data_IF_444717546326
#
_entry.id   IF_444717546326
#
_cell.length_a   1.000
_cell.length_b   1.000
_cell.length_c   1.000
_cell.angle_alpha   90.00
_cell.angle_beta   90.00
_cell.angle_gamma   90.00
#
_symmetry.space_group_name_H-M   'P 1'
#
loop_
_entity.id
_entity.type
_entity.pdbx_description
1 polymer ?
#
# COMPACT_ATOMS: atom_id res chain seq x y z
N UNK A 1 -9.10 -4.43 10.35
CA UNK A 1 -10.12 -4.02 10.54
C UNK A 1 -10.09 -3.76 11.91
N UNK A 2 -9.49 -3.95 12.91
CA UNK A 2 -9.90 -3.70 14.89
C UNK A 2 -8.97 -2.28 14.26
N UNK A 3 -7.66 -2.08 14.06
CA UNK A 3 -6.16 -1.31 13.66
C UNK A 3 -7.31 0.00 13.26
N UNK A 4 -7.67 -0.41 11.76
CA UNK A 4 -8.37 0.58 10.99
C UNK A 4 -10.10 1.66 12.01
N UNK A 5 -10.74 0.50 12.70
CA UNK A 5 -11.83 1.06 13.78
C UNK A 5 -10.86 1.73 14.60
N UNK A 6 -10.08 1.59 15.50
CA UNK A 6 -9.60 1.98 16.47
C UNK A 6 -9.05 3.82 15.90
N UNK A 7 -8.38 3.75 14.51
CA UNK A 7 -7.61 4.82 14.37
C UNK A 7 -8.74 5.32 13.41
N UNK A 8 -10.04 5.45 12.95
CA UNK A 8 -10.84 5.82 12.09
C UNK A 8 -11.96 6.21 13.34
N UNK A 9 -12.13 5.96 14.61
CA UNK A 9 -12.51 6.61 16.05
C UNK A 9 -12.00 7.78 16.68
N UNK A 10 -10.39 7.23 16.83
CA UNK A 10 -9.38 8.64 17.46
C UNK A 10 -9.88 9.83 16.64
N UNK A 11 -9.78 9.67 15.00
CA UNK A 11 -9.33 10.96 14.45
C UNK A 11 -11.04 11.66 14.50
N UNK A 12 -11.82 10.86 14.45
CA UNK A 12 -13.16 11.34 14.39
C UNK A 12 -13.58 11.80 15.41
N UNK A 13 -13.58 11.28 16.61
CA UNK A 13 -13.79 12.13 18.09
C UNK A 13 -12.75 13.56 18.67
N UNK A 14 -11.91 13.04 18.02
CA UNK A 14 -10.62 14.84 17.65
C UNK A 14 -11.13 15.45 17.21
N UNK A 15 -11.87 14.91 15.62
CA UNK A 15 -12.62 16.36 14.68
C UNK A 15 -13.68 16.90 15.03
N UNK A 16 -14.90 15.87 15.81
CA UNK A 16 -15.66 16.87 16.39
C UNK A 16 -16.08 16.13 17.81
N UNK A 17 -15.87 17.32 18.68
CA UNK A 17 -16.39 17.41 19.91
C UNK A 17 -17.37 16.60 20.48
N UNK A 18 -18.43 17.26 20.11
CA UNK A 18 -20.04 16.61 19.95
C UNK A 18 -20.51 16.02 18.59
N UNK A 19 -20.26 14.63 18.91
CA UNK A 19 -20.50 13.69 18.18
C UNK A 19 -21.33 12.89 19.12
N UNK A 20 -21.54 12.52 20.17
CA UNK A 20 -22.24 12.50 21.21
C UNK A 20 -23.75 13.00 21.35
N UNK A 21 -24.02 14.02 20.92
CA UNK A 21 -25.27 14.84 20.27
C UNK A 21 -25.84 14.17 19.06
N UNK A 22 -25.08 13.68 18.25
CA UNK A 22 -25.48 13.77 16.65
C UNK A 22 -26.21 12.07 16.61
N UNK A 23 -25.98 11.31 17.29
CA UNK A 23 -26.38 9.96 16.81
C UNK A 23 -26.61 8.93 18.24
N UNK A 24 -27.67 8.20 18.19
CA UNK A 24 -27.54 7.08 19.24
C UNK A 24 -26.58 5.85 19.00
N UNK A 25 -26.08 5.59 17.63
CA UNK A 25 -24.74 5.02 17.03
C UNK A 25 -23.76 5.17 18.01
N UNK A 26 -23.70 6.34 18.19
CA UNK A 26 -22.21 7.34 18.90
C UNK A 26 -22.21 7.12 20.35
N UNK A 27 -23.38 6.86 20.54
CA UNK A 27 -23.54 6.80 22.57
C UNK A 27 -23.57 5.40 22.65
N UNK A 28 -23.61 4.40 22.40
CA UNK A 28 -23.31 3.04 22.12
C UNK A 28 -21.51 2.65 21.81
N UNK A 29 -21.53 3.32 21.09
CA UNK A 29 -19.53 3.48 20.67
C UNK A 29 -18.77 4.05 21.66
N UNK A 30 -19.10 5.26 22.38
CA UNK A 30 -18.49 5.88 23.49
C UNK A 30 -17.43 5.46 24.40
N UNK A 31 -18.55 4.32 24.62
CA UNK A 31 -17.32 3.17 25.90
C UNK A 31 -15.88 3.13 25.45
N UNK A 32 -15.83 3.21 23.54
CA UNK A 32 -14.61 2.83 23.10
C UNK A 32 -14.31 4.38 22.34
N UNK A 33 -14.44 5.34 23.14
CA UNK A 33 -14.08 6.80 22.85
C UNK A 33 -12.36 6.65 23.43
N UNK A 34 -11.78 6.94 22.00
CA UNK A 34 -10.48 6.43 22.57
C UNK A 34 -9.31 7.99 22.57
N UNK A 35 -9.98 9.09 23.61
CA UNK A 35 -10.07 10.56 23.57
C UNK A 35 -9.44 10.27 24.86
N UNK A 36 -8.32 9.88 25.30
CA UNK A 36 -7.06 9.78 26.54
C UNK A 36 -6.20 10.87 25.80
N UNK A 37 -5.44 11.71 25.16
CA UNK A 37 -4.93 12.32 24.66
C UNK A 37 -5.29 13.59 24.26
N UNK A 38 -4.82 14.81 24.18
CA UNK A 38 -4.51 16.03 23.97
C UNK A 38 -5.14 15.85 22.32
N UNK A 39 -6.11 16.32 22.03
CA UNK A 39 -6.49 16.62 20.88
C UNK A 39 -5.91 16.32 19.39
N UNK A 40 -4.63 17.30 19.36
CA UNK A 40 -2.96 17.10 18.65
C UNK A 40 -2.53 15.94 18.44
N UNK A 41 -2.54 15.13 19.53
CA UNK A 41 -1.96 13.88 19.99
C UNK A 41 -2.73 12.46 19.60
N UNK A 42 -4.41 13.08 20.08
CA UNK A 42 -5.07 11.99 19.23
C UNK A 42 -5.05 11.89 18.28
N UNK A 43 -5.12 13.04 17.13
CA UNK A 43 -5.24 12.93 15.71
C UNK A 43 -4.04 12.04 15.11
N UNK A 44 -2.34 12.70 15.87
CA UNK A 44 -1.11 12.44 15.93
C UNK A 44 -1.56 10.47 15.69
N UNK A 45 -1.58 10.11 16.61
CA UNK A 45 -1.59 8.76 16.63
C UNK A 45 -2.73 7.65 16.21
N UNK A 46 -3.94 8.55 15.78
CA UNK A 46 -5.05 7.90 15.05
C UNK A 46 -4.98 7.59 13.65
N UNK A 47 -4.16 8.62 13.03
CA UNK A 47 -3.51 8.77 11.48
C UNK A 47 -2.08 7.74 11.29
N UNK A 48 -1.76 7.55 12.62
CA UNK A 48 -0.53 6.13 12.02
C UNK A 48 -0.96 5.46 12.86
N UNK A 49 -2.00 5.12 13.20
CA UNK A 49 -2.52 3.53 13.59
C UNK A 49 -3.18 3.80 12.33
N UNK A 50 -4.09 4.45 11.48
CA UNK A 50 -4.42 4.02 9.91
C UNK A 50 -3.40 3.84 9.12
N UNK A 51 -2.29 4.35 9.04
CA UNK A 51 -0.57 4.15 8.21
C UNK A 51 -0.55 3.32 8.62
N UNK A 52 -0.12 1.98 9.82
CA UNK A 52 0.41 1.62 10.45
C UNK A 52 -0.81 -0.08 9.82
N UNK A 53 -1.98 0.29 10.29
CA UNK A 53 -2.41 -1.04 9.71
C UNK A 53 -2.75 -1.29 8.40
N UNK A 54 -2.71 -0.55 7.41
CA UNK A 54 -2.01 -0.48 5.77
C UNK A 54 -0.99 -1.52 5.67
N UNK A 55 0.50 -0.85 6.55
CA UNK A 55 1.45 -1.40 7.07
C UNK A 55 1.14 -3.27 7.10
N UNK A 56 0.29 -3.10 8.06
CA UNK A 56 0.14 -4.33 8.62
C UNK A 56 -0.86 -5.34 7.90
N UNK A 57 -1.90 -4.62 6.83
CA UNK A 57 -2.48 -5.22 6.13
C UNK A 57 -1.90 -6.12 4.90
N UNK A 58 -1.00 -5.08 4.43
CA UNK A 58 -0.06 -5.61 3.33
C UNK A 58 1.22 -6.45 4.01
N UNK A 59 1.37 -7.03 4.88
CA UNK A 59 2.19 -8.31 5.93
C UNK A 59 3.96 -7.73 5.61
N UNK A 60 3.56 -6.21 5.61
CA UNK A 60 5.36 -5.52 5.64
C UNK A 60 5.68 -5.36 7.00
N UNK A 61 6.94 -6.37 6.89
CA UNK A 61 7.88 -6.62 7.94
C UNK A 61 8.06 -5.35 8.79
N UNK A 62 8.73 -4.35 8.93
CA UNK A 62 8.79 -2.76 8.93
C UNK A 62 6.97 -2.19 9.68
N UNK A 63 6.36 -2.56 9.69
CA UNK A 63 5.40 -2.11 10.23
C UNK A 63 4.87 -2.81 11.80
N UNK A 64 5.82 -4.55 11.91
CA UNK A 64 5.09 -5.25 12.97
C UNK A 64 5.54 -4.09 14.28
N UNK A 65 6.95 -3.39 14.44
CA UNK A 65 7.70 -3.22 15.51
C UNK A 65 6.95 -1.79 15.91
N UNK A 66 6.86 -0.60 14.80
CA UNK A 66 6.02 0.67 15.06
C UNK A 66 4.55 -0.07 15.69
N UNK A 67 4.15 -0.95 15.28
CA UNK A 67 2.40 -1.10 15.82
C UNK A 67 2.45 -1.75 16.86
N UNK A 68 3.63 -2.23 17.46
CA UNK A 68 3.68 -3.10 18.79
C UNK A 68 3.82 -1.81 19.70
N UNK A 69 4.69 -0.80 19.45
CA UNK A 69 5.36 0.27 20.20
C UNK A 69 3.73 1.40 20.57
N UNK A 70 3.42 1.47 19.07
CA UNK A 70 2.24 2.25 19.29
C UNK A 70 1.20 1.94 20.51
N UNK A 71 0.77 0.85 20.06
CA UNK A 71 -0.76 -0.37 21.21
C UNK A 71 -0.44 -0.01 22.50
N UNK A 72 1.02 -0.44 22.62
CA UNK A 72 1.75 -0.78 24.44
C UNK A 72 1.78 1.04 24.56
N UNK A 73 1.99 1.93 23.66
CA UNK A 73 2.19 3.26 24.19
C UNK A 73 0.25 3.56 24.74
N UNK A 74 -0.53 3.14 23.71
CA UNK A 74 -2.10 3.21 23.41
C UNK A 74 -2.61 2.59 25.28
N UNK A 75 -1.86 1.38 25.23
CA UNK A 75 -2.24 0.80 26.51
C UNK A 75 -2.21 1.58 27.96
N UNK A 76 -0.78 2.05 27.87
CA UNK A 76 0.20 2.52 29.06
C UNK A 76 -0.61 4.04 29.42
N UNK A 77 -1.31 4.56 28.12
CA UNK A 77 -1.65 5.39 28.67
C UNK A 77 -3.06 5.70 28.76
N UNK A 78 -3.84 4.69 28.60
CA UNK A 78 -5.06 4.50 29.02
C UNK A 78 -5.33 3.81 30.23
N UNK A 79 -4.18 3.15 30.96
CA UNK A 79 -4.13 3.05 31.74
C UNK A 79 -3.85 4.25 32.89
N UNK A 80 -3.02 4.56 32.61
CA UNK A 80 -2.67 5.93 33.74
C UNK A 80 -3.70 7.51 33.83
N UNK A 81 -4.48 7.39 32.53
CA UNK A 81 -5.40 8.46 32.29
C UNK A 81 -7.02 8.10 33.05
N UNK A 82 -7.33 7.53 32.29
CA UNK A 82 -8.85 6.51 31.89
C UNK A 82 -9.08 5.82 33.01
N UNK A 83 -8.43 4.23 33.13
CA UNK A 83 -8.52 3.42 33.96
C UNK A 83 -9.89 2.45 33.26
N UNK A 84 -10.18 2.88 31.82
CA UNK A 84 -11.34 2.15 31.23
C UNK A 84 -10.84 0.52 30.84
N UNK A 85 -10.94 -0.28 31.53
CA UNK A 85 -10.92 -1.74 31.75
C UNK A 85 -11.20 -2.24 30.08
N UNK A 86 -12.46 -2.02 29.25
CA UNK A 86 -13.06 -2.45 28.08
C UNK A 86 -11.84 -1.99 27.16
N UNK A 87 -11.38 -0.35 27.09
CA UNK A 87 -10.51 0.06 26.25
C UNK A 87 -9.05 -0.74 26.30
N UNK A 88 -8.87 -1.22 27.70
CA UNK A 88 -7.75 -1.31 27.82
C UNK A 88 -7.67 -3.45 27.22
N UNK A 89 -8.97 -4.04 27.27
CA UNK A 89 -8.89 -5.33 26.60
C UNK A 89 -9.01 -5.39 25.33
N UNK A 90 -9.73 -4.30 24.87
CA UNK A 90 -9.50 -3.90 23.12
C UNK A 90 -7.94 -4.13 22.43
N UNK A 91 -7.00 -2.72 23.21
CA UNK A 91 -5.55 -2.76 22.68
C UNK A 91 -4.86 -4.19 23.52
N UNK A 92 -5.37 -4.65 24.22
CA UNK A 92 -4.57 -5.48 24.33
C UNK A 92 -4.85 -7.12 23.59
N UNK A 93 -6.19 -7.41 23.43
CA UNK A 93 -6.60 -8.02 22.37
C UNK A 93 -5.94 -7.94 21.02
N UNK A 94 -5.79 -6.18 20.31
CA UNK A 94 -5.43 -6.24 18.79
C UNK A 94 -3.51 -6.65 19.24
N UNK A 95 -3.25 -6.20 20.13
CA UNK A 95 -1.66 -6.35 20.34
C UNK A 95 -1.76 -7.50 20.56
N UNK A 96 -2.08 -8.64 21.29
CA UNK A 96 -1.73 -9.89 21.31
C UNK A 96 -2.05 -11.05 19.80
N UNK A 97 -3.14 -10.19 18.81
CA UNK A 97 -3.40 -10.73 17.37
C UNK A 97 -1.94 -10.54 16.55
N UNK A 98 -1.77 -8.96 16.98
CA UNK A 98 -0.22 -8.87 15.93
C UNK A 98 1.03 -9.92 16.31
N UNK A 99 0.88 -9.80 18.02
CA UNK A 99 2.20 -10.72 18.43
C UNK A 99 2.17 -11.92 17.93
N UNK A 100 0.88 -12.79 18.10
CA UNK A 100 0.87 -14.08 17.21
C UNK A 100 1.02 -14.07 15.58
N UNK A 101 0.59 -13.16 14.90
CA UNK A 101 0.74 -13.12 13.35
C UNK A 101 2.06 -12.73 13.18
N UNK A 102 3.24 -13.00 13.81
CA UNK A 102 4.72 -12.05 13.10
C UNK A 102 5.02 -13.19 12.06
N UNK A 103 4.64 -14.42 12.00
CA UNK A 103 5.21 -15.12 10.96
C UNK A 103 4.15 -14.26 9.71
N UNK A 104 3.69 -13.94 9.56
CA UNK A 104 2.30 -13.25 8.12
C UNK A 104 3.17 -12.09 8.03
N UNK A 105 4.10 -11.35 7.86
CA UNK A 105 4.62 -10.47 8.22
C UNK A 105 6.22 -10.36 7.43
N UNK A 106 5.71 -11.01 6.25
CA UNK A 106 7.19 -11.01 5.13
C UNK A 106 7.66 -10.14 4.16
N UNK A 107 6.84 -9.55 3.68
CA UNK A 107 7.18 -8.47 2.96
C UNK A 107 8.30 -7.27 3.49
N UNK A 108 9.79 -7.29 2.74
CA UNK A 108 10.32 -6.36 2.71
C UNK A 108 10.19 -4.73 2.40
N UNK A 109 9.23 -4.30 1.35
CA UNK A 109 8.68 -3.45 1.02
C UNK A 109 6.64 -3.10 0.87
N UNK A 110 6.81 -1.59 1.41
CA UNK A 110 5.78 -1.17 1.25
C UNK A 110 5.62 -0.49 -0.25
N UNK A 111 4.90 -0.56 -1.20
CA UNK A 111 4.21 -0.25 -2.29
C UNK A 111 3.16 0.16 -2.39
N UNK A 112 2.55 1.46 -2.58
CA UNK A 112 1.15 2.03 -2.80
C UNK A 112 0.91 1.89 -4.46
N UNK A 113 -0.28 1.36 -4.24
CA UNK A 113 -1.09 1.21 -5.30
C UNK A 113 -1.14 2.87 -6.08
N UNK A 114 -1.51 3.01 -7.25
CA UNK A 114 -1.75 4.64 -7.70
C UNK A 114 -3.52 4.61 -6.89
N UNK A 115 -4.26 4.04 -7.21
CA UNK A 115 -5.50 4.36 -6.91
C UNK A 115 -5.91 3.40 -5.29
N UNK A 116 -4.87 3.40 -4.35
CA UNK A 116 -5.28 3.64 -3.32
C UNK A 116 -4.36 5.15 -2.61
N UNK A 117 -3.07 5.74 -3.01
CA UNK A 117 -2.57 6.69 -2.96
C UNK A 117 -3.26 7.90 -3.33
N UNK A 118 -4.14 7.99 -4.71
CA UNK A 118 -5.45 8.78 -4.92
C UNK A 118 -6.21 9.09 -3.73
N UNK A 119 -6.99 7.65 -3.69
CA UNK A 119 -8.01 7.83 -2.39
C UNK A 119 -7.72 8.43 -1.09
N UNK A 120 -6.87 7.21 -0.70
CA UNK A 120 -6.54 8.26 0.97
C UNK A 120 -5.73 9.56 0.43
N UNK A 121 -5.14 10.39 -0.55
CA UNK A 121 -4.67 11.68 -1.05
C UNK A 121 -6.52 12.80 -1.03
N UNK A 122 -7.20 11.83 -1.57
CA UNK A 122 -8.87 12.97 -1.74
C UNK A 122 -9.28 12.78 -0.42
N UNK A 123 -9.26 11.76 0.30
CA UNK A 123 -10.05 11.38 1.70
C UNK A 123 -9.37 12.37 3.19
N UNK A 124 -8.08 12.50 2.92
CA UNK A 124 -7.26 13.02 3.63
C UNK A 124 -7.88 14.96 3.74
N UNK A 125 -7.02 15.26 2.20
CA UNK A 125 -8.04 16.39 1.37
C UNK A 125 -9.22 17.19 1.77
N UNK A 126 -10.27 15.85 1.60
CA UNK A 126 -11.34 16.61 2.01
C UNK A 126 -11.72 16.32 3.43
N UNK A 127 -11.24 15.93 4.28
CA UNK A 127 -11.12 15.74 5.97
C UNK A 127 -10.48 17.39 6.49
N UNK A 128 -9.30 17.53 5.85
CA UNK A 128 -8.64 18.92 5.97
C UNK A 128 -9.41 19.76 5.45
N UNK A 129 -9.64 20.06 4.47
CA UNK A 129 -10.39 21.02 3.54
C UNK A 129 -11.37 21.76 4.86
N UNK A 130 -12.31 20.51 4.80
CA UNK A 130 -13.70 20.16 5.33
C UNK A 130 -13.61 21.33 6.65
N UNK A 131 -12.80 20.05 7.43
CA UNK A 131 -12.28 20.67 8.68
C UNK A 131 -12.10 22.35 9.17
N UNK A 132 -11.34 22.44 7.74
CA UNK A 132 -10.73 24.05 8.18
C UNK A 132 -11.89 25.42 7.65
N UNK A 133 -12.70 24.83 6.67
CA UNK A 133 -13.70 25.50 6.30
C UNK A 133 -15.26 25.37 7.41
N UNK A 134 -15.45 24.36 7.81
CA UNK A 134 -16.13 23.94 9.24
C UNK A 134 -15.63 25.48 9.91
N UNK A 135 -14.85 25.42 10.44
CA UNK A 135 -14.10 25.84 11.35
C UNK A 135 -13.85 27.54 11.35
N UNK A 136 -13.51 28.37 10.01
CA UNK A 136 -13.68 29.28 9.42
C UNK A 136 -14.94 29.68 9.82
N UNK A 137 -15.82 29.21 9.58
CA UNK A 137 -17.70 29.53 9.32
C UNK A 137 -18.47 29.57 10.56
N UNK A 138 -17.70 28.51 12.06
CA UNK A 138 -18.09 28.61 13.28
C UNK A 138 -17.48 29.84 13.98
N UNK A 139 -16.72 29.97 13.92
CA UNK A 139 -15.33 31.67 14.32
C UNK A 139 -16.45 32.58 14.40
N UNK A 140 -17.13 32.55 12.61
CA UNK A 140 -17.74 33.87 12.70
C UNK A 140 -19.47 34.13 13.21
N UNK A 141 -19.91 34.71 14.35
CA UNK A 141 -21.38 34.83 14.08
C UNK A 141 -21.71 35.42 13.32
N UNK A 142 -22.10 34.95 12.22
CA UNK A 142 -23.25 35.23 11.53
C UNK A 142 -24.38 35.40 12.03
N UNK A 143 -24.68 36.87 12.07
CA UNK A 143 -26.17 36.83 12.76
C UNK A 143 -27.36 36.06 13.01
N UNK A 144 -27.26 36.21 14.47
CA UNK A 144 -28.59 35.53 14.57
C UNK A 144 -29.52 34.19 14.05
N UNK A 145 -28.90 33.77 13.51
CA UNK A 145 -29.10 32.06 13.74
C UNK A 145 -29.02 31.07 14.75
N UNK A 146 -29.75 31.13 15.86
CA UNK A 146 -29.40 29.96 17.07
C UNK A 146 -29.61 28.82 16.46
N UNK A 147 -29.99 28.16 15.16
CA UNK A 147 -30.57 27.01 15.00
C UNK A 147 -28.70 26.60 14.31
N UNK A 148 -27.68 27.51 14.08
CA UNK A 148 -26.57 27.01 14.36
C UNK A 148 -25.67 26.70 15.32
N UNK A 149 -26.26 27.34 16.14
CA UNK A 149 -25.57 26.91 17.68
C UNK A 149 -25.96 25.72 18.44
N UNK A 150 -26.77 24.52 18.17
CA UNK A 150 -26.69 23.54 18.41
C UNK A 150 -25.70 22.57 17.82
N UNK A 151 -25.26 22.78 16.40
CA UNK A 151 -24.37 22.15 15.98
C UNK A 151 -22.91 22.58 16.16
N UNK A 152 -22.74 23.47 16.93
CA UNK A 152 -21.40 23.98 16.98
C UNK A 152 -19.75 22.64 17.45
N UNK A 153 -19.30 22.33 15.95
CA UNK A 153 -18.55 21.00 15.54
C UNK A 153 -17.34 21.65 16.75
N UNK A 154 -17.24 22.60 17.09
CA UNK A 154 -15.64 23.44 17.88
C UNK A 154 -16.36 24.58 18.78
N UNK A 155 -16.12 24.12 20.12
CA UNK A 155 -16.66 24.60 21.58
C UNK A 155 -15.61 26.00 21.37
N UNK A 156 -14.51 26.18 20.61
CA UNK A 156 -13.20 27.25 20.83
C UNK A 156 -13.07 27.30 19.94
N UNK A 157 -12.73 28.72 19.24
CA UNK A 157 -11.00 28.89 18.16
C UNK A 157 -10.60 28.09 18.47
N UNK A 158 -9.52 27.90 19.75
CA UNK A 158 -8.47 27.00 20.46
C UNK A 158 -8.84 25.62 20.25
N UNK A 159 -9.51 24.97 20.13
CA UNK A 159 -9.88 23.50 19.77
C UNK A 159 -9.63 23.45 17.93
N UNK A 160 -10.23 24.35 17.55
CA UNK A 160 -10.32 24.17 15.78
C UNK A 160 -8.80 24.36 15.52
N UNK A 161 -8.41 25.41 15.83
CA UNK A 161 -6.59 25.51 15.59
C UNK A 161 -5.58 24.35 16.13
N UNK A 162 -5.95 23.81 17.19
CA UNK A 162 -5.18 22.78 17.59
C UNK A 162 -5.13 21.40 17.06
N UNK A 163 -6.57 21.35 16.81
CA UNK A 163 -7.19 20.46 15.30
C UNK A 163 -6.48 20.80 13.95
N UNK A 164 -6.73 21.82 13.75
CA UNK A 164 -5.30 22.19 12.37
C UNK A 164 -4.06 22.20 12.34
N UNK A 165 -3.52 21.88 13.67
CA UNK A 165 -1.99 21.50 13.72
C UNK A 165 -2.09 20.05 13.99
N UNK A 166 -3.14 19.04 14.89
CA UNK A 166 -2.66 17.72 14.42
C UNK A 166 -2.85 17.36 13.39
N UNK A 167 -4.20 17.61 12.46
CA UNK A 167 -4.04 16.98 11.16
C UNK A 167 -2.66 17.67 10.67
N UNK A 168 -2.31 18.82 10.58
CA UNK A 168 -0.91 19.12 9.74
C UNK A 168 0.52 18.02 10.18
N UNK A 169 0.98 18.42 11.71
CA UNK A 169 1.44 16.81 11.99
C UNK A 169 1.20 15.50 11.66
N UNK A 170 0.10 15.06 11.31
CA UNK A 170 -0.58 13.86 11.39
C UNK A 170 0.27 13.69 9.75
N UNK A 171 -0.13 14.53 8.66
CA UNK A 171 0.41 14.75 7.44
C UNK A 171 2.11 14.41 7.24
N UNK A 172 2.36 14.93 7.83
CA UNK A 172 4.04 14.80 8.22
C UNK A 172 4.44 13.25 8.70
N UNK A 173 3.30 13.42 9.56
CA UNK A 173 4.38 12.16 9.90
C UNK A 173 3.82 10.51 9.73
N UNK A 174 2.48 10.98 8.37
CA UNK A 174 2.59 9.95 7.92
C UNK A 174 3.16 9.76 6.43
N UNK A 175 4.09 10.76 6.27
CA UNK A 175 4.75 11.32 5.23
C UNK A 175 6.36 9.98 5.55
N UNK A 176 6.25 10.87 6.81
CA UNK A 176 8.00 10.01 7.18
C UNK A 176 7.51 8.65 7.56
N UNK A 177 6.21 7.72 8.03
CA UNK A 177 5.77 6.58 8.27
C UNK A 177 6.41 5.89 6.55
N UNK A 178 5.35 6.38 5.42
CA UNK A 178 5.37 5.83 4.71
C UNK A 178 7.30 6.11 3.74
N UNK A 179 7.94 6.69 4.69
CA UNK A 179 9.61 7.10 3.64
C UNK A 179 9.73 5.50 4.35
N UNK A 180 9.83 5.61 5.28
CA UNK A 180 10.33 4.28 6.56
C UNK A 180 9.81 2.69 6.16
N UNK A 181 8.60 2.82 6.06
CA UNK A 181 7.56 1.49 5.51
C UNK A 181 8.49 0.89 3.88
N UNK A 182 8.45 2.18 2.75
CA UNK A 182 8.78 1.88 1.57
C UNK A 182 10.50 1.75 1.64
N UNK A 183 11.43 1.84 2.19
CA UNK A 183 12.70 2.11 2.40
C UNK A 183 13.04 0.45 2.56
N UNK A 184 13.81 0.33 0.79
CA UNK A 184 14.36 -1.13 1.32
C UNK A 184 16.04 -1.26 0.41
N UNK A 185 16.86 -2.16 0.80
CA UNK A 185 17.89 -2.66 -0.44
C UNK A 185 18.18 -3.41 -1.25
N UNK A 186 16.73 -4.71 -0.85
CA UNK A 186 16.36 -5.41 -1.68
C UNK A 186 15.83 -4.95 -2.86
N UNK A 187 15.86 -5.33 -4.42
CA UNK A 187 15.49 -4.99 -5.32
C UNK A 187 15.10 -6.14 -6.18
N UNK A 188 13.91 -5.98 -7.16
CA UNK A 188 13.41 -7.13 -8.27
C UNK A 188 14.72 -7.34 -8.97
N UNK A 189 15.05 -8.25 -9.35
CA UNK A 189 15.57 -8.79 -10.38
C UNK A 189 17.01 -8.10 -10.21
N UNK A 190 17.94 -7.76 -11.25
CA UNK A 190 19.27 -7.23 -11.05
C UNK A 190 19.29 -6.22 -11.88
N UNK A 191 20.30 -5.27 -12.29
CA UNK A 191 20.41 -4.27 -13.04
C UNK A 191 21.02 -4.70 -14.55
N UNK A 192 20.72 -3.59 -15.18
CA UNK A 192 21.42 -3.67 -16.85
C UNK A 192 22.95 -4.37 -16.95
N UNK A 193 22.91 -5.51 -17.13
CA UNK A 193 24.46 -5.90 -17.43
C UNK A 193 24.17 -6.26 -19.25
N UNK A 194 24.92 -5.52 -20.20
CA UNK A 194 25.02 -5.75 -21.58
C UNK A 194 25.99 -6.90 -21.92
N UNK A 195 27.14 -7.31 -21.49
CA UNK A 195 28.13 -8.12 -21.57
C UNK A 195 26.86 -10.12 -21.13
N UNK A 196 26.29 -9.55 -20.13
CA UNK A 196 25.42 -10.89 -19.79
C UNK A 196 24.40 -11.12 -20.53
N UNK A 197 23.55 -10.03 -20.58
CA UNK A 197 22.37 -10.09 -21.86
C UNK A 197 22.67 -11.06 -22.74
N UNK A 198 23.52 -10.40 -23.30
CA UNK A 198 24.44 -10.29 -24.90
C UNK A 198 24.53 -12.08 -24.84
N UNK A 199 25.20 -12.42 -23.56
CA UNK A 199 25.93 -14.29 -24.17
C UNK A 199 24.56 -14.68 -23.52
N UNK A 200 23.62 -14.08 -22.83
CA UNK A 200 22.45 -15.27 -22.59
C UNK A 200 21.57 -15.53 -23.69
N UNK A 201 21.58 -14.19 -24.82
CA UNK A 201 20.58 -14.28 -25.96
C UNK A 201 21.34 -15.04 -27.15
N UNK A 202 22.71 -14.82 -27.36
CA UNK A 202 23.80 -16.10 -28.18
C UNK A 202 23.35 -17.44 -27.67
N UNK A 203 23.05 -17.85 -26.06
CA UNK A 203 23.23 -19.38 -25.86
C UNK A 203 21.71 -19.44 -26.71
N UNK A 204 21.00 -19.18 -25.76
CA UNK A 204 19.17 -19.33 -25.99
C UNK A 204 18.59 -18.72 -26.62
N UNK A 205 19.03 -17.53 -28.01
CA UNK A 205 18.62 -16.74 -28.98
C UNK A 205 17.39 -15.85 -28.21
N UNK A 206 16.61 -15.49 -28.74
CA UNK A 206 15.79 -14.07 -28.11
C UNK A 206 14.39 -14.41 -28.84
N UNK A 207 13.35 -13.26 -28.05
CA UNK A 207 12.47 -13.43 -28.88
C UNK A 207 11.93 -11.99 -29.35
N UNK A 208 10.73 -12.19 -30.06
CA UNK A 208 10.13 -10.72 -30.36
C UNK A 208 10.70 -8.81 -29.48
N UNK A 209 10.26 -9.37 -27.96
CA UNK A 209 10.68 -8.40 -27.12
C UNK A 209 12.33 -8.28 -26.69
N UNK A 210 13.00 -9.00 -27.63
CA UNK A 210 14.32 -9.13 -26.90
C UNK A 210 15.55 -7.70 -26.95
N UNK A 211 14.74 -6.70 -27.97
CA UNK A 211 15.58 -5.59 -28.28
C UNK A 211 15.57 -4.86 -27.42
N UNK A 212 14.38 -4.72 -26.56
CA UNK A 212 13.91 -4.04 -25.70
C UNK A 212 15.09 -4.27 -24.35
N UNK A 213 15.00 -5.21 -23.98
CA UNK A 213 15.97 -5.55 -22.94
C UNK A 213 17.35 -4.88 -22.92
N UNK A 214 17.79 -4.69 -24.13
CA UNK A 214 18.68 -3.25 -24.14
C UNK A 214 18.70 -2.13 -23.88
N UNK A 215 17.42 -1.95 -23.47
CA UNK A 215 16.93 -0.43 -22.44
C UNK A 215 17.10 -0.46 -21.42
N UNK A 216 18.11 0.25 -20.98
CA UNK A 216 18.26 0.64 -19.32
C UNK A 216 17.67 1.04 -18.17
N UNK A 217 16.18 1.49 -18.75
CA UNK A 217 14.74 1.14 -18.13
C UNK A 217 14.25 -0.01 -17.72
N UNK A 218 14.51 -0.96 -18.49
CA UNK A 218 13.95 -2.25 -18.46
C UNK A 218 14.99 -3.24 -17.24
N UNK A 219 14.77 -3.99 -16.15
CA UNK A 219 15.17 -4.98 -15.32
C UNK A 219 15.10 -6.23 -15.39
N UNK A 220 16.02 -6.88 -15.25
CA UNK A 220 16.50 -8.33 -15.41
C UNK A 220 15.97 -9.16 -14.33
N UNK A 221 15.38 -10.20 -14.90
CA UNK A 221 15.32 -10.84 -13.69
C UNK A 221 16.14 -12.60 -14.52
N UNK A 222 16.75 -12.99 -14.06
CA UNK A 222 18.13 -13.95 -14.13
C UNK A 222 17.20 -15.38 -13.14
N UNK A 223 16.85 -16.24 -13.71
CA UNK A 223 16.42 -17.51 -12.97
C UNK A 223 17.68 -18.37 -13.48
N UNK A 224 18.63 -19.04 -11.99
CA UNK A 224 19.45 -19.30 -11.96
C UNK A 224 19.41 -21.01 -11.72
N UNK A 225 20.02 -22.05 -12.00
CA UNK A 225 19.90 -23.44 -11.52
C UNK A 225 21.60 -24.09 -11.77
N UNK A 226 21.75 -24.38 -10.69
CA UNK A 226 23.81 -24.70 -10.22
C UNK A 226 24.47 -23.67 -10.60
N UNK A 227 24.11 -22.09 -10.70
CA UNK A 227 24.70 -21.33 -10.95
C UNK A 227 25.14 -20.87 -12.36
N UNK A 228 24.25 -21.45 -13.32
CA UNK A 228 24.04 -20.86 -14.56
C UNK A 228 22.45 -20.43 -14.79
N UNK A 229 22.50 -19.19 -15.58
CA UNK A 229 21.38 -18.24 -16.06
C UNK A 229 20.89 -19.34 -17.05
N UNK A 230 19.19 -19.79 -16.65
CA UNK A 230 18.48 -20.95 -17.25
C UNK A 230 17.33 -20.17 -18.19
N UNK A 231 16.89 -19.01 -17.54
CA UNK A 231 15.82 -18.54 -17.90
C UNK A 231 15.42 -16.91 -17.54
N UNK A 232 15.46 -16.12 -18.30
CA UNK A 232 15.72 -14.83 -18.74
C UNK A 232 13.94 -14.00 -18.37
N UNK A 233 13.58 -13.32 -17.14
CA UNK A 233 12.67 -12.27 -17.68
C UNK A 233 13.38 -10.42 -17.98
N UNK A 234 12.44 -10.10 -19.11
CA UNK A 234 12.30 -8.62 -18.70
C UNK A 234 11.16 -7.72 -18.49
N UNK A 235 11.56 -6.65 -17.29
CA UNK A 235 10.53 -6.08 -17.14
C UNK A 235 10.86 -5.11 -16.62
N UNK A 236 9.14 -3.62 -16.35
CA UNK A 236 9.27 -2.70 -16.13
C UNK A 236 8.68 -2.35 -14.69
N UNK A 237 8.92 -1.52 -13.78
CA UNK A 237 8.17 -1.32 -12.50
C UNK A 237 7.52 -0.06 -12.90
N UNK A 238 6.08 0.27 -12.62
CA UNK A 238 5.32 1.10 -12.25
C UNK A 238 4.58 0.86 -11.31
N UNK A 239 4.74 2.15 -9.95
CA UNK A 239 3.74 1.64 -8.87
C UNK A 239 3.89 0.40 -8.34
N UNK A 240 3.18 -0.06 -8.06
CA UNK A 240 3.20 -1.53 -7.37
C UNK A 240 2.81 -2.76 -8.49
N UNK A 241 2.60 -2.28 -9.70
CA UNK A 241 2.89 -3.20 -11.00
C UNK A 241 4.34 -3.27 -11.68
N UNK A 242 4.35 -4.73 -11.86
CA UNK A 242 5.78 -5.03 -12.80
C UNK A 242 5.58 -5.80 -14.03
N UNK A 243 5.73 -5.09 -14.79
CA UNK A 243 5.21 -5.84 -16.19
C UNK A 243 6.42 -5.94 -17.21
N UNK A 244 5.69 -7.69 -17.09
CA UNK A 244 7.01 -8.42 -17.82
C UNK A 244 6.16 -8.26 -19.73
N UNK A 245 7.59 -8.45 -20.84
CA UNK A 245 7.06 -8.28 -21.51
C UNK A 245 7.38 -9.62 -22.24
N UNK A 246 6.40 -10.32 -23.56
CA UNK A 246 6.84 -11.20 -23.99
C UNK A 246 6.73 -12.36 -22.60
N UNK A 247 7.46 -13.58 -23.77
CA UNK A 247 7.11 -15.11 -23.25
C UNK A 247 9.16 -14.80 -22.28
N UNK A 248 9.18 -16.00 -21.44
CA UNK A 248 10.19 -15.79 -20.95
C UNK A 248 11.11 -16.31 -21.77
N UNK A 249 12.69 -16.06 -21.95
CA UNK A 249 13.31 -16.23 -22.70
C UNK A 249 14.38 -17.13 -21.73
N UNK A 250 14.86 -18.60 -22.71
CA UNK A 250 15.84 -19.69 -22.02
C UNK A 250 14.94 -21.14 -22.03
N UNK A 251 15.45 -21.91 -21.12
CA UNK A 251 15.15 -23.21 -21.38
C UNK A 251 13.67 -23.25 -20.58
N UNK A 252 12.46 -24.11 -22.06
CA UNK A 252 11.10 -23.96 -21.68
C UNK A 252 10.86 -24.76 -20.71
N UNK A 253 11.44 -26.25 -20.29
CA UNK A 253 11.16 -27.12 -19.18
C UNK A 253 11.41 -26.05 -18.01
N UNK A 254 11.84 -25.42 -17.55
CA UNK A 254 12.37 -24.79 -16.67
C UNK A 254 11.05 -22.98 -16.20
N UNK A 255 10.83 -22.87 -17.82
CA UNK A 255 9.43 -21.96 -17.46
C UNK A 255 8.82 -21.81 -16.18
N UNK A 256 8.30 -23.43 -15.74
CA UNK A 256 7.35 -22.80 -14.55
C UNK A 256 8.02 -22.55 -12.93
N UNK A 257 9.31 -23.49 -13.25
CA UNK A 257 9.82 -22.98 -11.93
C UNK A 257 10.33 -21.69 -11.98
N UNK A 258 10.65 -21.05 -12.71
CA UNK A 258 11.59 -19.37 -13.01
C UNK A 258 10.35 -18.70 -12.60
N UNK A 259 9.18 -18.83 -13.68
CA UNK A 259 7.83 -18.31 -13.59
C UNK A 259 7.65 -17.75 -11.61
N UNK A 260 7.70 -19.20 -10.89
CA UNK A 260 6.89 -18.95 -9.52
C UNK A 260 8.36 -18.30 -8.72
N UNK A 261 9.57 -18.85 -9.21
CA UNK A 261 10.78 -18.20 -8.56
C UNK A 261 10.22 -16.24 -8.87
N UNK A 262 10.23 -15.71 -9.40
CA UNK A 262 9.84 -14.53 -9.84
C UNK A 262 8.53 -14.15 -9.60
N UNK A 263 7.45 -14.97 -9.16
CA UNK A 263 6.57 -14.62 -8.22
C UNK A 263 6.38 -14.34 -6.70
N UNK A 264 7.35 -15.02 -6.37
CA UNK A 264 8.41 -15.20 -5.02
C UNK A 264 9.12 -14.03 -4.55
N UNK A 265 9.82 -13.55 -5.55
CA UNK A 265 10.35 -12.63 -5.14
C UNK A 265 9.68 -11.31 -5.64
N UNK A 266 8.99 -10.95 -6.60
CA UNK A 266 8.15 -10.08 -6.74
C UNK A 266 6.73 -9.73 -5.39
N UNK A 267 6.67 -10.83 -4.95
CA UNK A 267 5.31 -10.77 -3.78
C UNK A 267 6.13 -10.21 -2.26
N UNK A 268 7.63 -11.07 -2.09
CA UNK A 268 8.33 -10.11 -1.44
C UNK A 268 8.83 -8.73 -1.55
N UNK A 269 8.57 -8.57 -2.65
CA UNK A 269 8.64 -6.78 -2.42
C UNK A 269 7.71 -5.79 -2.53
N UNK A 270 6.57 -6.63 -2.93
CA UNK A 270 4.93 -6.04 -2.37
C UNK A 270 4.55 -6.11 -4.20
N UNK A 271 5.51 -6.10 -5.19
CA UNK A 271 4.85 -5.77 -6.57
C UNK A 271 3.67 -6.97 -7.50
N UNK A 272 2.83 -6.67 -7.62
CA UNK A 272 1.98 -7.11 -9.21
C UNK A 272 2.81 -7.41 -10.10
N UNK A 273 2.73 -9.05 -10.26
CA UNK A 273 3.28 -9.19 -11.91
C UNK A 273 2.31 -9.04 -13.10
N UNK A 274 2.46 -8.80 -13.97
CA UNK A 274 1.38 -8.50 -14.82
C UNK A 274 2.42 -8.79 -16.54
N UNK A 275 2.02 -9.67 -17.00
CA UNK A 275 2.31 -9.96 -17.87
C UNK A 275 1.82 -10.37 -19.80
N UNK A 276 2.59 -9.56 -20.66
CA UNK A 276 1.89 -8.80 -21.76
C UNK A 276 2.74 -9.01 -22.72
N UNK A 277 1.73 -9.59 -23.92
CA UNK A 277 2.27 -10.05 -25.45
C UNK A 277 2.94 -11.24 -25.18
N UNK A 278 2.13 -12.44 -24.37
CA UNK A 278 2.56 -13.72 -24.02
C UNK A 278 1.54 -14.56 -25.33
N UNK A 279 2.77 -15.58 -25.55
CA UNK A 279 2.04 -16.52 -26.51
C UNK A 279 0.94 -17.55 -25.87
N UNK A 280 0.36 -18.34 -26.83
CA UNK A 280 0.02 -18.67 -26.30
C UNK A 280 0.09 -20.15 -25.55
N UNK A 281 1.27 -20.41 -25.88
CA UNK A 281 2.19 -21.61 -25.03
C UNK A 281 2.56 -21.51 -23.46
N UNK A 282 2.49 -19.79 -23.34
CA UNK A 282 3.21 -19.47 -22.15
C UNK A 282 2.19 -19.58 -21.33
N UNK A 283 0.89 -18.99 -21.91
CA UNK A 283 -0.81 -19.05 -20.97
C UNK A 283 -1.05 -20.31 -20.15
N UNK A 284 -0.39 -21.15 -20.93
CA UNK A 284 -1.11 -22.22 -20.06
C UNK A 284 -0.29 -22.30 -18.71
N UNK A 285 1.25 -22.49 -18.95
CA UNK A 285 1.99 -22.04 -17.88
C UNK A 285 1.34 -21.06 -16.45
N UNK A 286 0.89 -19.85 -17.13
CA UNK A 286 0.61 -18.53 -16.01
C UNK A 286 -0.61 -19.03 -15.64
N UNK A 287 -1.78 -20.06 -16.23
CA UNK A 287 -2.73 -20.37 -15.92
C UNK A 287 -2.68 -21.42 -14.82
N UNK A 288 -1.58 -22.64 -14.69
CA UNK A 288 -1.38 -23.38 -13.49
C UNK A 288 -0.69 -22.62 -12.54
N UNK A 289 0.18 -21.55 -12.69
CA UNK A 289 0.54 -20.55 -11.37
C UNK A 289 -0.75 -19.70 -11.22
N UNK A 290 -1.80 -19.58 -11.56
CA UNK A 290 -2.81 -18.68 -11.24
C UNK A 290 -3.10 -17.70 -11.45
N UNK A 291 -2.48 -17.60 -12.85
CA UNK A 291 -2.92 -16.28 -13.75
C UNK A 291 -4.38 -15.88 -14.08
N UNK A 292 -4.86 -15.21 -14.33
CA UNK A 292 -6.10 -14.93 -15.04
C UNK A 292 -5.45 -13.73 -16.46
N UNK A 293 -5.92 -14.21 -17.24
CA UNK A 293 -5.88 -13.44 -18.63
C UNK A 293 -6.69 -12.95 -19.16
N UNK A 294 -6.81 -11.77 -20.30
CA UNK A 294 -7.66 -11.62 -21.24
C UNK A 294 -7.36 -10.69 -22.03
N UNK A 295 -7.94 -11.35 -23.06
CA UNK A 295 -7.43 -10.95 -24.55
C UNK A 295 -7.93 -9.05 -24.87
N UNK A 296 -6.59 -8.22 -24.76
CA UNK A 296 -6.39 -6.70 -25.29
C UNK A 296 -6.36 -6.79 -26.67
N UNK A 297 -6.13 -7.81 -27.66
CA UNK A 297 -6.27 -7.45 -28.94
C UNK A 297 -5.72 -7.84 -29.71
N UNK A 298 -5.56 -7.96 -31.13
CA UNK A 298 -4.91 -9.34 -32.23
C UNK A 298 -3.75 -8.67 -33.04
N UNK A 299 -2.45 -9.68 -33.00
CA UNK A 299 -1.57 -9.49 -33.40
C UNK A 299 -1.32 -9.78 -35.03
N UNK A 300 -1.51 -9.20 -36.09
CA UNK A 300 -1.54 -9.27 -37.30
C UNK A 300 0.47 -9.39 -38.36
N UNK A 301 0.34 -10.74 -38.27
CA UNK A 301 1.93 -11.13 -38.79
C UNK A 301 1.98 -11.28 -40.19
N UNK A 302 3.11 -10.54 -40.99
CA UNK A 302 3.45 -10.56 -42.26
C UNK A 302 4.65 -11.25 -42.82
N UNK A 303 4.05 -12.52 -43.17
CA UNK A 303 5.45 -13.10 -43.65
C UNK A 303 5.62 -12.66 -45.10
N UNK A 304 7.00 -12.25 -45.06
CA UNK A 304 7.45 -11.48 -46.37
C UNK A 304 7.78 -12.85 -47.33
N UNK A 305 8.27 -13.84 -47.19
CA UNK A 305 8.13 -14.63 -48.16
C UNK A 305 6.93 -14.48 -49.25
N UNK A 306 6.09 -14.33 -49.07
CA UNK A 306 4.84 -14.36 -50.05
C UNK A 306 4.95 -13.97 -51.42
N UNK A 307 5.48 -12.44 -51.20
CA UNK A 307 6.14 -11.45 -51.89
C UNK A 307 6.91 -11.86 -53.36
N UNK A 308 7.46 -13.53 -53.57
CA UNK A 308 7.28 -13.93 -54.37
C UNK A 308 6.70 -14.92 -55.79
N UNK A 309 5.47 -14.58 -55.57
CA UNK A 309 4.54 -15.04 -56.10
C UNK A 309 4.76 -14.51 -57.55
N UNK A 310 5.05 -15.06 -58.70
CA UNK A 310 4.49 -14.82 -60.34
C UNK A 310 4.92 -13.52 -60.57
N UNK A 311 5.95 -13.29 -61.45
CA UNK A 311 5.94 -12.15 -62.93
C UNK A 311 6.59 -13.50 -63.91
#
# INVERSE_FOLDING_TARGET
>A
LALYFAGIMMVLLSTVTNLSNVSRLFQVLLPFSFNFLDQTLNLFVGFLLLGLARGISMKVKKAYWPTIILLGFCIVNTVARTTSWQLIAVYAVILLAVILARKEFYREKFVYSWGALTVDSILFGCLFIGYAVAGYYAARPAGGNQVINHFLLFPSDDVWFNGLIGLSISLIGLFFLYQYLAETTVTLGEGFEEARLTRFLEKFGGNEGSQFLYLKDYGHFYYQEEGEDQVLFGFQMKFNKCFVLADPIGQREKWTAATLAFMDQADLLGYQLVFYRISEEYVMNLHDCGFEFMKVGEEGLIQFEIGRAHV
#
